data_IF_833181267838
#
_entry.id   IF_833181267838
#
_cell.length_a   1.000
_cell.length_b   1.000
_cell.length_c   1.000
_cell.angle_alpha   90.00
_cell.angle_beta   90.00
_cell.angle_gamma   90.00
#
_symmetry.space_group_name_H-M   'P 1'
#
loop_
_entity.id
_entity.type
_entity.pdbx_description
1 polymer ?
#
# COMPACT_ATOMS: atom_id res chain seq x y z
N UNK A 1 -5.96 -14.82 -25.49
CA UNK A 1 -5.15 -13.05 -26.09
C UNK A 1 -5.51 -11.92 -25.69
N UNK A 2 -5.42 -11.02 -25.04
CA UNK A 2 -5.91 -10.05 -24.98
C UNK A 2 -6.33 -9.35 -26.04
N UNK A 3 -7.37 -8.63 -26.37
CA UNK A 3 -7.63 -7.47 -27.95
C UNK A 3 -7.05 -6.81 -28.34
N UNK A 4 -6.46 -6.67 -29.60
CA UNK A 4 -5.59 -5.70 -30.44
C UNK A 4 -6.11 -4.17 -30.77
N UNK A 5 -6.94 -3.98 -30.18
CA UNK A 5 -7.42 -2.74 -30.09
C UNK A 5 -7.52 -2.15 -28.40
N UNK A 6 -6.55 -3.00 -27.56
CA UNK A 6 -6.63 -2.59 -26.36
C UNK A 6 -5.07 -1.18 -26.20
N UNK A 7 -5.65 -0.17 -25.77
CA UNK A 7 -4.56 0.62 -25.32
C UNK A 7 -3.05 0.17 -24.85
N UNK A 8 -2.84 0.20 -25.51
CA UNK A 8 -0.99 -0.02 -25.24
C UNK A 8 -0.35 0.09 -23.70
N UNK A 9 -0.88 1.14 -23.37
CA UNK A 9 -0.82 1.52 -21.85
C UNK A 9 -1.42 -0.33 -20.99
N UNK A 10 -2.90 -0.09 -21.22
CA UNK A 10 -3.40 -1.01 -20.29
C UNK A 10 -2.97 -2.36 -20.97
N UNK A 11 -2.54 -2.83 -22.10
CA UNK A 11 -2.18 -3.97 -21.96
C UNK A 11 -0.77 -4.69 -21.58
N UNK A 12 0.11 -3.38 -21.48
CA UNK A 12 1.44 -3.48 -20.87
C UNK A 12 1.32 -3.19 -19.00
N UNK A 13 0.37 -2.91 -18.81
CA UNK A 13 -0.03 -2.80 -17.10
C UNK A 13 -0.58 -4.68 -16.92
N UNK A 14 -1.59 -4.84 -17.52
CA UNK A 14 -2.12 -6.22 -17.31
C UNK A 14 -0.80 -6.92 -17.52
N UNK A 15 -0.05 -7.26 -18.87
CA UNK A 15 1.15 -8.02 -18.26
C UNK A 15 2.03 -8.13 -17.57
N UNK A 16 2.56 -6.78 -16.90
CA UNK A 16 3.57 -6.44 -15.75
C UNK A 16 2.87 -6.61 -14.34
N UNK A 17 1.38 -7.09 -14.66
CA UNK A 17 0.80 -7.25 -13.12
C UNK A 17 0.57 -8.80 -13.01
N UNK A 18 0.07 -9.29 -13.96
CA UNK A 18 0.38 -10.50 -14.23
C UNK A 18 1.71 -11.41 -13.84
N UNK A 19 2.37 -10.58 -14.44
CA UNK A 19 4.29 -11.36 -14.16
C UNK A 19 4.46 -10.83 -12.47
N UNK A 20 3.68 -9.64 -11.85
CA UNK A 20 4.07 -9.35 -10.61
C UNK A 20 3.63 -10.67 -9.87
N UNK A 21 2.23 -11.11 -9.86
CA UNK A 21 1.05 -11.60 -9.68
C UNK A 21 1.78 -13.47 -9.42
N UNK A 22 2.33 -13.68 -10.34
CA UNK A 22 3.40 -15.14 -10.75
C UNK A 22 4.63 -14.76 -9.73
N UNK A 23 5.18 -13.59 -9.73
CA UNK A 23 6.37 -13.99 -8.70
C UNK A 23 6.00 -13.97 -7.35
N UNK A 24 5.13 -13.10 -7.13
CA UNK A 24 4.36 -12.67 -5.85
C UNK A 24 4.36 -14.20 -5.32
N UNK A 25 3.22 -15.11 -5.68
CA UNK A 25 2.75 -16.49 -5.66
C UNK A 25 3.77 -17.25 -5.88
N UNK A 26 4.94 -17.17 -6.49
CA UNK A 26 6.28 -17.93 -5.99
C UNK A 26 6.85 -17.72 -4.66
N UNK A 27 6.48 -16.65 -4.51
CA UNK A 27 7.47 -16.23 -3.29
C UNK A 27 7.02 -16.38 -1.97
N UNK A 28 5.50 -16.49 -1.95
CA UNK A 28 4.92 -17.00 -0.65
C UNK A 28 4.46 -18.64 -0.54
N UNK A 29 4.43 -18.95 -1.72
CA UNK A 29 4.68 -20.50 -1.86
C UNK A 29 6.35 -20.96 -1.20
N UNK A 30 7.60 -20.68 -1.47
CA UNK A 30 8.72 -20.20 -0.94
C UNK A 30 8.46 -20.18 0.74
N UNK A 31 8.28 -18.70 1.13
CA UNK A 31 7.76 -18.62 2.26
C UNK A 31 7.17 -19.86 3.72
N UNK A 32 5.83 -20.23 2.59
CA UNK A 32 5.25 -21.22 3.21
C UNK A 32 6.30 -23.02 3.09
N UNK A 33 6.93 -22.95 2.61
CA UNK A 33 7.53 -24.34 2.18
C UNK A 33 8.75 -24.22 3.02
N UNK A 34 9.65 -23.33 3.37
CA UNK A 34 10.81 -22.84 4.40
C UNK A 34 11.16 -22.62 5.80
N UNK A 35 11.33 -23.61 6.52
CA UNK A 35 11.71 -23.06 7.65
C UNK A 35 11.78 -21.95 8.29
N UNK A 36 12.93 -21.57 7.70
CA UNK A 36 13.80 -20.07 7.76
C UNK A 36 13.14 -19.02 7.53
N UNK A 37 12.07 -19.30 6.66
CA UNK A 37 11.43 -18.38 5.84
C UNK A 37 10.44 -17.83 6.92
N UNK A 38 9.59 -19.05 7.17
CA UNK A 38 8.44 -18.78 7.99
C UNK A 38 8.64 -17.61 8.87
N UNK A 39 9.92 -17.38 9.63
CA UNK A 39 10.38 -16.81 10.84
C UNK A 39 10.20 -15.47 10.91
N UNK A 40 10.11 -15.21 9.66
CA UNK A 40 10.56 -13.62 8.86
C UNK A 40 8.89 -12.80 8.55
N UNK A 41 8.38 -11.47 9.36
CA UNK A 41 7.40 -10.86 9.08
C UNK A 41 7.74 -9.69 7.66
N UNK A 42 7.01 -9.98 6.65
CA UNK A 42 7.12 -9.83 5.25
C UNK A 42 5.68 -8.39 5.44
N UNK A 43 6.60 -7.46 5.12
CA UNK A 43 5.55 -6.51 4.66
C UNK A 43 5.93 -6.09 3.14
N UNK A 44 4.86 -6.19 2.66
CA UNK A 44 4.53 -5.54 1.24
C UNK A 44 3.78 -4.14 1.01
N UNK A 45 4.36 -3.31 0.09
CA UNK A 45 3.63 -2.56 0.31
C UNK A 45 4.19 -1.34 -1.19
N UNK A 46 3.59 -0.38 -1.63
CA UNK A 46 4.01 0.10 -2.73
C UNK A 46 4.78 1.43 -2.67
N UNK A 47 5.31 2.17 -3.20
CA UNK A 47 6.37 3.45 -3.19
C UNK A 47 5.50 5.00 -3.41
N UNK A 48 4.47 4.62 -4.31
CA UNK A 48 3.83 5.47 -4.95
C UNK A 48 2.78 4.73 -6.05
N UNK A 49 1.82 5.84 -6.61
CA UNK A 49 0.43 5.06 -7.50
C UNK A 49 1.49 5.22 -8.79
N UNK A 50 0.60 4.22 -9.59
CA UNK A 50 1.36 3.57 -11.03
C UNK A 50 0.81 4.66 -12.10
N UNK A 51 0.10 5.52 -12.08
CA UNK A 51 -0.45 5.51 -13.40
C UNK A 51 -0.95 7.34 -13.14
N UNK A 52 -0.17 8.08 -14.16
CA UNK A 52 -0.44 9.48 -14.39
C UNK A 52 -2.03 9.41 -14.76
N UNK A 53 -2.20 10.67 -14.78
CA UNK A 53 -4.14 10.91 -14.86
C UNK A 53 -4.37 10.82 -16.24
N UNK A 54 -3.66 11.35 -17.08
CA UNK A 54 -3.91 10.90 -18.93
C UNK A 54 -4.15 9.68 -19.22
N UNK A 55 -3.47 8.75 -18.44
CA UNK A 55 -2.94 7.35 -18.84
C UNK A 55 -4.40 6.33 -18.26
N UNK A 56 -4.58 6.97 -17.07
CA UNK A 56 -5.95 6.45 -16.41
C UNK A 56 -7.49 7.14 -17.07
N UNK A 57 -7.36 7.75 -17.48
CA UNK A 57 -8.65 8.46 -18.21
C UNK A 57 -8.36 7.34 -19.55
N UNK A 58 -7.08 7.39 -20.54
CA UNK A 58 -7.17 6.21 -21.29
C UNK A 58 -7.65 4.75 -21.09
N UNK A 59 -7.13 4.43 -19.93
CA UNK A 59 -7.74 2.95 -19.69
C UNK A 59 -9.37 2.85 -19.31
N UNK A 60 -9.74 4.16 -18.67
CA UNK A 60 -10.61 4.05 -18.17
C UNK A 60 -12.05 4.56 -19.58
N UNK A 61 -11.57 5.20 -20.46
CA UNK A 61 -12.09 5.58 -21.87
C UNK A 61 -12.60 3.76 -22.53
N UNK A 62 -11.36 3.10 -22.96
CA UNK A 62 -11.45 2.04 -23.43
C UNK A 62 -12.35 1.00 -22.66
N UNK A 63 -12.25 0.94 -21.30
CA UNK A 63 -13.78 0.23 -20.56
C UNK A 63 -14.46 0.28 -20.39
N UNK A 64 -14.98 1.76 -20.66
CA UNK A 64 -16.61 2.33 -20.60
C UNK A 64 -17.08 2.26 -22.14
N UNK A 65 -15.98 1.91 -23.13
CA UNK A 65 -16.33 1.64 -24.36
C UNK A 65 -16.88 -0.38 -24.58
N UNK A 66 -15.83 -1.01 -23.58
CA UNK A 66 -15.91 -2.56 -24.14
C UNK A 66 -16.62 -2.88 -22.94
N UNK A 67 -17.93 -2.36 -22.10
CA UNK A 67 -18.48 -2.41 -20.80
C UNK A 67 -18.08 -3.24 -20.07
N UNK A 68 -16.52 -3.05 -19.76
CA UNK A 68 -15.81 -3.54 -19.14
C UNK A 68 -15.88 -2.72 -17.25
N UNK A 69 -16.26 -3.50 -16.44
CA UNK A 69 -16.37 -2.98 -14.73
C UNK A 69 -14.71 -2.68 -14.50
N UNK A 70 -14.05 -0.98 -14.77
CA UNK A 70 -12.83 -0.98 -14.07
C UNK A 70 -13.48 -0.48 -12.73
N UNK A 71 -12.97 -1.08 -11.71
CA UNK A 71 -13.27 0.01 -10.75
C UNK A 71 -12.70 0.92 -10.28
N UNK A 72 -12.59 1.85 -9.75
CA UNK A 72 -12.68 3.46 -9.66
C UNK A 72 -10.52 2.81 -9.28
N UNK A 73 -10.20 3.23 -9.57
CA UNK A 73 -8.38 3.23 -9.11
C UNK A 73 -8.40 4.13 -8.37
N UNK A 74 -9.10 3.38 -6.63
CA UNK A 74 -9.01 4.36 -5.86
C UNK A 74 -7.09 5.08 -5.21
N UNK A 75 -6.72 6.17 -4.97
CA UNK A 75 -5.69 6.45 -4.53
C UNK A 75 -5.38 5.70 -3.77
N UNK A 76 -5.48 4.12 -3.38
CA UNK A 76 -4.70 3.51 -2.46
C UNK A 76 -3.55 2.68 -2.91
N UNK A 77 -2.93 3.03 -1.85
CA UNK A 77 -1.72 1.65 -2.02
C UNK A 77 -1.48 0.61 -0.98
N UNK A 78 -1.88 -0.17 -1.37
CA UNK A 78 -1.33 -2.10 -0.74
C UNK A 78 -0.79 -1.71 0.08
N UNK A 79 -1.05 -2.18 1.52
CA UNK A 79 -0.42 -2.57 2.50
C UNK A 79 -0.49 -3.96 3.34
N UNK A 80 0.43 -4.96 2.81
CA UNK A 80 -0.17 -6.25 3.39
C UNK A 80 1.15 -7.06 3.51
N UNK A 81 0.56 -7.40 5.44
CA UNK A 81 1.64 -7.47 6.23
C UNK A 81 1.55 -9.59 6.40
N UNK A 82 2.88 -10.21 6.57
CA UNK A 82 2.47 -11.56 6.82
C UNK A 82 3.29 -11.78 7.71
N UNK A 83 3.03 -12.30 8.42
CA UNK A 83 3.41 -13.07 9.73
C UNK A 83 3.00 -14.13 10.48
N UNK A 84 3.84 -15.17 10.61
CA UNK A 84 3.57 -16.25 11.48
C UNK A 84 2.84 -16.62 12.72
N UNK A 85 2.89 -15.11 13.41
CA UNK A 85 2.52 -14.45 14.64
C UNK A 85 1.37 -14.14 14.72
N UNK A 86 0.39 -13.48 13.47
CA UNK A 86 -0.54 -13.26 13.09
C UNK A 86 -1.93 -14.32 12.59
N UNK A 87 -2.75 -14.22 13.85
CA UNK A 87 -3.86 -15.69 13.76
C UNK A 87 -4.78 -15.15 12.65
N UNK A 88 -5.40 -15.74 11.91
CA UNK A 88 -6.48 -14.57 10.98
C UNK A 88 -6.01 -14.44 9.88
N UNK A 89 -7.10 -13.48 9.54
CA UNK A 89 -6.99 -12.38 8.00
C UNK A 89 -7.38 -11.28 8.54
N UNK A 90 -6.98 -10.50 9.85
CA UNK A 90 -7.71 -9.40 10.03
C UNK A 90 -7.14 -8.31 8.64
N UNK A 91 -8.60 -7.66 8.70
CA UNK A 91 -8.53 -6.30 7.51
C UNK A 91 -8.48 -5.30 8.39
N UNK A 92 -7.51 -4.11 8.37
CA UNK A 92 -7.22 -2.88 8.89
C UNK A 92 -8.06 -1.60 7.57
N UNK A 93 -9.14 -1.44 8.25
CA UNK A 93 -10.32 -0.72 6.79
C UNK A 93 -10.65 0.95 7.25
N UNK A 94 -9.66 1.14 7.98
CA UNK A 94 -9.77 2.59 8.26
C UNK A 94 -8.68 3.37 7.21
N UNK A 95 -8.85 4.65 7.38
CA UNK A 95 -7.80 5.28 6.51
C UNK A 95 -6.44 5.31 6.97
N UNK A 96 -5.20 5.08 6.88
CA UNK A 96 -3.73 4.96 6.55
C UNK A 96 -3.02 5.64 5.55
N UNK A 97 -1.81 5.96 5.99
CA UNK A 97 -0.76 6.76 4.90
C UNK A 97 0.14 6.01 4.92
N UNK A 98 1.02 6.40 4.16
CA UNK A 98 2.72 5.78 4.07
C UNK A 98 3.20 5.85 5.14
N UNK A 99 3.14 7.19 5.59
CA UNK A 99 3.83 7.93 7.09
C UNK A 99 3.71 6.59 8.19
N UNK A 100 2.68 5.68 8.09
CA UNK A 100 1.93 4.71 9.54
C UNK A 100 3.12 3.95 8.96
N UNK A 101 3.44 3.44 7.74
CA UNK A 101 4.59 2.34 7.85
C UNK A 101 5.41 1.72 8.90
N UNK A 102 6.41 2.78 9.61
CA UNK A 102 7.35 2.99 10.02
C UNK A 102 6.89 2.85 11.34
N UNK A 103 5.83 3.55 11.99
CA UNK A 103 5.46 2.99 13.31
C UNK A 103 5.31 1.76 13.29
N UNK A 104 3.91 1.46 12.64
CA UNK A 104 3.42 0.14 12.40
C UNK A 104 4.41 -1.01 12.65
N UNK A 105 5.80 -0.58 11.73
CA UNK A 105 6.72 -2.29 11.42
C UNK A 105 7.43 -1.75 12.86
N UNK A 106 7.87 -0.87 13.27
CA UNK A 106 8.90 -0.79 14.75
C UNK A 106 7.56 -1.92 15.85
N UNK A 107 6.22 -1.57 15.69
CA UNK A 107 5.67 -2.21 16.91
C UNK A 107 5.64 -3.76 16.40
N UNK A 108 5.58 -4.17 14.88
CA UNK A 108 5.55 -5.44 15.07
C UNK A 108 7.12 -5.99 14.95
N UNK A 109 7.73 -5.59 15.02
CA UNK A 109 9.20 -6.07 15.57
C UNK A 109 9.49 -6.06 16.98
N UNK A 110 8.47 -5.59 17.74
CA UNK A 110 8.57 -5.42 19.20
C UNK A 110 9.54 -4.48 19.89
N UNK A 111 9.71 -3.40 19.13
CA UNK A 111 10.65 -2.42 19.50
C UNK A 111 9.86 -1.56 20.42
N UNK A 112 10.01 -1.79 21.86
CA UNK A 112 9.57 -0.61 22.89
C UNK A 112 10.23 0.61 23.00
N UNK A 113 9.92 1.30 23.60
CA UNK A 113 10.37 2.73 23.96
C UNK A 113 11.22 3.11 23.14
N UNK A 114 11.01 3.09 22.05
CA UNK A 114 11.59 4.23 20.50
C UNK A 114 10.52 5.66 20.56
N UNK A 115 11.46 6.74 20.61
CA UNK A 115 10.71 8.14 20.56
C UNK A 115 10.46 8.66 19.08
N UNK A 116 9.05 8.23 18.75
CA UNK A 116 8.89 8.29 17.43
C UNK A 116 8.28 9.79 17.16
N UNK A 117 9.22 10.42 16.23
CA UNK A 117 8.55 11.97 16.17
C UNK A 117 8.06 12.14 14.75
N UNK A 118 7.87 11.46 14.06
CA UNK A 118 6.96 11.31 12.93
C UNK A 118 5.87 11.80 13.08
N UNK A 119 4.82 12.15 11.81
CA UNK A 119 3.63 11.99 11.69
C UNK A 119 2.62 10.87 12.17
N UNK A 120 3.44 9.71 11.38
CA UNK A 120 3.02 8.61 11.49
C UNK A 120 2.22 8.00 12.86
N UNK A 121 1.20 7.25 12.63
CA UNK A 121 0.51 6.32 14.08
C UNK A 121 0.83 4.75 13.28
N UNK A 122 1.24 4.13 14.71
CA UNK A 122 1.43 2.70 15.13
C UNK A 122 -0.31 2.14 14.79
N UNK A 123 -0.89 1.40 13.23
CA UNK A 123 -1.94 1.22 13.03
C UNK A 123 -2.57 -0.31 13.67
N UNK A 124 -1.68 -0.41 14.49
CA UNK A 124 -1.73 -1.93 15.33
C UNK A 124 -2.24 -1.32 17.03
N UNK A 125 -2.10 -0.31 17.55
CA UNK A 125 -2.43 0.47 18.68
C UNK A 125 -3.21 1.45 18.57
N UNK A 126 -2.85 2.15 16.99
CA UNK A 126 -4.13 3.36 17.03
C UNK A 126 -5.28 2.46 15.73
N UNK A 127 -5.99 1.81 15.86
CA UNK A 127 -7.36 1.70 14.83
C UNK A 127 -7.75 2.84 13.96
N UNK A 128 -8.00 3.85 14.77
CA UNK A 128 -8.68 4.91 14.23
C UNK A 128 -7.84 5.79 13.95
N UNK A 129 -7.97 6.85 12.97
CA UNK A 129 -6.90 7.91 12.40
C UNK A 129 -7.94 8.95 12.49
N UNK A 130 -7.69 9.95 13.58
CA UNK A 130 -8.55 11.63 13.57
C UNK A 130 -8.50 12.41 12.44
N UNK A 131 -7.37 12.28 11.24
CA UNK A 131 -7.39 13.55 10.18
C UNK A 131 -7.57 12.49 8.84
N UNK A 132 -8.68 13.03 8.22
CA UNK A 132 -8.60 13.25 6.96
C UNK A 132 -7.21 13.44 6.28
N UNK A 133 -7.15 13.48 4.61
CA UNK A 133 -6.03 13.65 3.62
C UNK A 133 -5.28 14.89 3.65
N UNK A 134 -6.71 15.80 3.14
CA UNK A 134 -6.49 17.16 3.45
C UNK A 134 -5.79 17.72 4.65
N UNK A 135 -6.58 17.40 5.64
CA UNK A 135 -5.63 17.56 6.76
C UNK A 135 -4.14 17.42 7.84
N UNK A 136 -3.85 16.59 6.96
CA UNK A 136 -2.77 15.78 6.66
C UNK A 136 -1.31 16.87 6.56
N UNK A 137 -2.11 16.94 5.11
CA UNK A 137 -1.22 18.65 4.47
C UNK A 137 -0.94 19.37 5.29
N UNK A 138 -2.33 20.28 5.58
CA UNK A 138 -2.60 21.25 6.25
C UNK A 138 -1.70 21.32 8.09
N UNK A 139 -1.97 19.90 8.73
CA UNK A 139 -0.46 19.74 9.62
C UNK A 139 0.52 19.56 9.46
N UNK A 140 1.00 19.03 8.53
CA UNK A 140 1.94 18.79 7.95
C UNK A 140 2.91 20.09 7.62
N UNK A 141 2.00 20.94 7.40
CA UNK A 141 3.13 22.31 7.00
C UNK A 141 2.76 23.58 7.72
N UNK A 142 1.77 23.30 8.82
CA UNK A 142 1.93 24.07 9.92
C UNK A 142 2.97 23.66 11.07
N UNK A 143 3.46 22.40 11.20
CA UNK A 143 4.40 21.67 12.29
C UNK A 143 5.58 21.87 11.57
N UNK A 144 5.58 22.06 9.91
CA UNK A 144 7.09 22.86 9.41
C UNK A 144 7.17 24.15 9.59
N UNK A 145 6.33 24.94 9.17
CA UNK A 145 6.24 26.24 9.87
C UNK A 145 6.31 26.11 11.19
N UNK A 146 6.76 25.83 11.82
CA UNK A 146 6.36 26.24 13.56
C UNK A 146 7.40 25.58 14.22
N UNK A 147 8.43 25.22 13.08
CA UNK A 147 9.69 24.47 13.36
C UNK A 147 9.81 23.51 14.49
N UNK A 148 8.29 22.48 14.45
CA UNK A 148 8.49 21.22 15.28
C UNK A 148 9.39 20.16 15.15
N UNK A 149 9.88 20.29 14.27
CA UNK A 149 10.91 18.94 13.79
C UNK A 149 12.54 19.64 14.17
N UNK A 150 12.69 20.97 14.34
CA UNK A 150 14.23 21.48 14.98
C UNK A 150 14.16 21.60 16.55
N UNK A 151 13.34 20.85 17.10
CA UNK A 151 13.11 20.47 18.68
C UNK A 151 13.87 19.31 19.29
#
# INVERSE_FOLDING_TARGET
SLPEDMPWVMYNFIRAFNALDDGLGYFVRKLESDPVLQQYTIVITADHRILHYEKRRQMQQYADAHDMNLQPMDDCLPLLIYSPKIQGNPRYTNDAFQMDIYPTYMSLLGVKNYRWKGLGIDLLENPTRPIQDSEAYILSDKLIRNNYFSK
#
